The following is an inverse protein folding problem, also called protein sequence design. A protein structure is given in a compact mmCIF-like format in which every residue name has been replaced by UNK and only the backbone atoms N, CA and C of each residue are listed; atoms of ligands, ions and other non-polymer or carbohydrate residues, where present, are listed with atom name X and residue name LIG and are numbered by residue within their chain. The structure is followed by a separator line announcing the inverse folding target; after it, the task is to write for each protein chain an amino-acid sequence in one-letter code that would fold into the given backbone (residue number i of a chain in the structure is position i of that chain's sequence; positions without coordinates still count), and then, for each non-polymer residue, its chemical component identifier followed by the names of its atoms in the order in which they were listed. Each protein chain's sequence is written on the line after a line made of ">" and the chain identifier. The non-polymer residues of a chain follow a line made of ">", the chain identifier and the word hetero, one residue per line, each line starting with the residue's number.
data_IF_723017333849
#
_entry.id   IF_723017333849
#
_cell.length_a   1.000
_cell.length_b   1.000
_cell.length_c   1.000
_cell.angle_alpha   90.00
_cell.angle_beta   90.00
_cell.angle_gamma   90.00
#
_symmetry.space_group_name_H-M   'P 1'
#
loop_
_entity.id
_entity.type
_entity.pdbx_description
1 polymer ?
#
# COMPACT_ATOMS: atom_id res chain seq x y z
N UNK A 1 -36.00 -25.88 30.90
CA UNK A 1 -35.50 -26.22 30.01
C UNK A 1 -35.69 -25.38 28.59
N UNK A 2 -35.06 -24.08 28.45
CA UNK A 2 -35.33 -22.62 27.55
C UNK A 2 -34.70 -23.83 25.92
N UNK A 3 -35.95 -24.38 24.81
CA UNK A 3 -35.40 -25.00 23.73
C UNK A 3 -35.15 -23.44 22.58
N UNK A 4 -33.77 -22.74 23.10
CA UNK A 4 -34.10 -22.04 22.03
C UNK A 4 -34.32 -22.27 20.30
N UNK A 5 -35.29 -21.93 19.44
CA UNK A 5 -35.66 -22.09 18.09
C UNK A 5 -34.14 -21.89 17.11
N UNK A 6 -33.38 -21.99 16.50
CA UNK A 6 -32.56 -21.53 16.01
C UNK A 6 -32.91 -21.56 14.56
N UNK A 7 -33.37 -20.59 14.08
CA UNK A 7 -33.50 -21.07 12.29
C UNK A 7 -32.04 -20.80 11.57
N UNK A 8 -31.96 -21.34 10.67
CA UNK A 8 -31.10 -20.92 9.78
C UNK A 8 -31.48 -20.21 8.75
N UNK A 9 -30.71 -18.96 8.69
CA UNK A 9 -31.03 -17.99 7.30
C UNK A 9 -30.42 -18.38 6.23
N UNK A 10 -30.28 -19.23 5.41
CA UNK A 10 -29.55 -19.41 3.74
C UNK A 10 -30.21 -17.67 3.44
N UNK A 11 -28.73 -16.77 3.06
CA UNK A 11 -28.40 -15.95 2.27
C UNK A 11 -28.11 -15.81 0.88
N UNK A 12 -28.92 -16.12 0.06
CA UNK A 12 -28.43 -15.92 -1.66
C UNK A 12 -27.93 -14.85 -1.64
N UNK A 13 -26.74 -14.93 -1.90
CA UNK A 13 -26.04 -13.53 -2.45
C UNK A 13 -25.56 -13.59 -4.01
N UNK A 14 -26.18 -12.53 -4.54
CA UNK A 14 -25.99 -12.59 -5.83
C UNK A 14 -24.25 -13.21 -6.32
N UNK A 15 -24.34 -13.68 -7.20
CA UNK A 15 -22.73 -13.87 -8.01
C UNK A 15 -22.12 -12.57 -8.74
N UNK A 16 -21.20 -12.01 -7.81
CA UNK A 16 -20.30 -11.07 -8.39
C UNK A 16 -19.12 -11.45 -9.08
N UNK A 17 -19.34 -10.69 -10.53
CA UNK A 17 -18.14 -11.36 -11.07
C UNK A 17 -16.87 -10.74 -10.27
N UNK A 18 -15.56 -11.08 -10.19
CA UNK A 18 -14.59 -10.60 -9.68
C UNK A 18 -14.26 -9.41 -10.74
N UNK A 19 -13.90 -8.15 -10.22
CA UNK A 19 -13.29 -6.70 -10.49
C UNK A 19 -11.73 -6.57 -10.35
N UNK A 20 -10.98 -6.49 -11.35
CA UNK A 20 -9.75 -5.99 -10.99
C UNK A 20 -9.54 -4.87 -10.04
N UNK A 21 -8.40 -5.10 -9.39
CA UNK A 21 -8.29 -4.68 -7.80
C UNK A 21 -6.93 -3.94 -8.08
N UNK A 22 -6.77 -2.87 -8.33
CA UNK A 22 -5.14 -2.04 -8.46
C UNK A 22 -4.91 -1.45 -7.09
N UNK A 23 -3.54 -1.70 -6.97
CA UNK A 23 -2.81 -0.52 -5.67
C UNK A 23 -1.64 -0.39 -6.08
N UNK A 24 -1.41 0.56 -6.42
CA UNK A 24 -0.44 1.36 -7.15
C UNK A 24 0.30 2.33 -6.08
N UNK A 25 1.79 1.97 -5.65
CA UNK A 25 2.55 3.36 -5.08
C UNK A 25 3.45 3.93 -6.04
N UNK A 26 3.55 5.23 -5.67
CA UNK A 26 5.29 5.64 -5.98
C UNK A 26 5.79 6.92 -4.93
N UNK A 27 6.53 6.82 -5.06
CA UNK A 27 7.54 7.50 -3.62
C UNK A 27 9.17 7.86 -4.23
N UNK A 28 9.02 9.23 -3.56
CA UNK A 28 10.56 9.98 -3.99
C UNK A 28 11.49 8.91 -3.78
N UNK A 29 12.38 8.91 -5.27
CA UNK A 29 13.48 8.33 -4.95
C UNK A 29 13.45 6.66 -5.16
N UNK A 30 12.18 6.39 -5.32
CA UNK A 30 12.04 4.47 -5.00
C UNK A 30 11.23 4.14 -6.53
N UNK A 31 11.69 3.12 -6.99
CA UNK A 31 10.54 2.38 -8.41
C UNK A 31 9.35 2.39 -8.12
N UNK A 32 8.00 2.89 -9.23
CA UNK A 32 6.99 2.32 -9.09
C UNK A 32 6.23 0.90 -8.68
N UNK A 33 5.73 0.75 -7.41
CA UNK A 33 4.92 -0.27 -7.38
C UNK A 33 3.68 -0.61 -7.71
N UNK A 34 2.95 -1.82 -8.08
CA UNK A 34 1.91 -1.62 -8.65
C UNK A 34 1.36 -3.48 -8.38
N UNK A 35 0.95 -3.59 -7.72
CA UNK A 35 0.01 -4.64 -7.22
C UNK A 35 -1.27 -4.78 -8.19
N UNK A 36 -1.53 -6.00 -8.53
CA UNK A 36 -3.01 -6.25 -9.57
C UNK A 36 -3.75 -7.88 -8.15
N UNK A 37 -5.01 -7.71 -8.00
CA UNK A 37 -5.64 -8.79 -7.37
C UNK A 37 -7.48 -8.60 -8.06
N UNK A 38 -7.50 -9.37 -7.72
CA UNK A 38 -8.95 -9.33 -8.00
C UNK A 38 -9.93 -9.79 -6.69
N UNK A 39 -11.20 -8.80 -6.97
CA UNK A 39 -11.85 -8.95 -5.62
C UNK A 39 -12.45 -10.40 -5.57
N UNK A 40 -13.26 -10.98 -4.29
CA UNK A 40 -13.94 -11.74 -4.12
C UNK A 40 -15.08 -11.64 -3.09
N UNK A 41 -15.72 -13.00 -3.43
CA UNK A 41 -17.29 -12.76 -2.65
C UNK A 41 -17.02 -12.76 -1.11
N UNK A 42 -17.49 -11.94 -0.30
CA UNK A 42 -17.50 -11.34 0.99
C UNK A 42 -17.58 -13.23 1.65
N UNK A 43 -18.27 -13.80 1.87
CA UNK A 43 -18.22 -15.36 2.33
C UNK A 43 -16.89 -16.24 2.16
N UNK A 44 -16.17 -16.08 0.76
CA UNK A 44 -14.98 -16.62 0.00
C UNK A 44 -14.76 -17.09 1.56
N UNK A 45 -13.95 -18.15 0.96
CA UNK A 45 -13.23 -18.89 2.60
C UNK A 45 -11.94 -18.75 2.16
N UNK A 46 -11.13 -18.05 2.76
CA UNK A 46 -9.63 -17.28 2.97
C UNK A 46 -8.71 -18.14 3.57
N UNK A 47 -8.04 -18.95 2.18
CA UNK A 47 -6.79 -19.96 3.09
C UNK A 47 -5.43 -19.89 2.24
N UNK A 48 -4.56 -20.51 2.75
CA UNK A 48 -3.46 -20.82 1.98
C UNK A 48 -3.65 -20.83 0.17
N UNK A 49 -4.20 -21.70 0.17
CA UNK A 49 -4.64 -22.08 -1.33
C UNK A 49 -5.35 -20.67 -2.18
N UNK A 50 -6.36 -20.45 -2.01
CA UNK A 50 -7.09 -18.86 -1.81
C UNK A 50 -6.39 -18.08 -2.31
N UNK A 51 -5.22 -17.61 -1.68
CA UNK A 51 -4.14 -16.62 -1.35
C UNK A 51 -3.30 -16.26 -2.86
N UNK A 52 -2.83 -17.54 -3.59
CA UNK A 52 -2.26 -17.05 -4.59
C UNK A 52 -3.40 -17.31 -6.01
N UNK A 53 -4.50 -17.34 -6.11
CA UNK A 53 -5.91 -16.70 -6.51
C UNK A 53 -6.19 -15.40 -6.64
N UNK A 54 -5.51 -14.92 -5.23
CA UNK A 54 -6.40 -13.27 -5.23
C UNK A 54 -5.82 -12.40 -5.90
N UNK A 55 -4.02 -12.56 -6.20
CA UNK A 55 -2.96 -12.31 -6.82
C UNK A 55 -3.30 -12.20 -8.05
N UNK A 56 -3.48 -11.37 -9.33
CA UNK A 56 -3.16 -11.30 -10.85
C UNK A 56 -1.91 -11.43 -11.39
N UNK A 57 -1.73 -11.81 -12.20
CA UNK A 57 -0.40 -12.05 -13.12
C UNK A 57 -0.57 -11.66 -14.07
N UNK A 58 0.35 -11.35 -15.43
CA UNK A 58 0.34 -11.64 -16.63
C UNK A 58 -0.71 -10.33 -17.06
N UNK A 59 -0.79 -9.20 -16.36
CA UNK A 59 -1.34 -7.88 -17.14
C UNK A 59 -0.29 -7.07 -17.48
N UNK A 60 -0.57 -6.37 -18.84
CA UNK A 60 0.07 -5.21 -19.27
C UNK A 60 -0.32 -3.68 -18.36
N UNK A 61 0.68 -3.48 -18.27
CA UNK A 61 0.96 -2.01 -16.92
C UNK A 61 1.93 -1.14 -17.49
N UNK A 62 0.98 -0.26 -17.66
CA UNK A 62 2.06 1.06 -18.17
C UNK A 62 1.62 2.35 -17.26
N UNK A 63 2.60 3.10 -17.43
CA UNK A 63 3.06 4.34 -16.17
C UNK A 63 3.37 5.07 -17.07
N UNK A 64 2.36 5.78 -17.33
CA UNK A 64 3.01 7.91 -18.07
C UNK A 64 3.62 8.60 -16.83
N UNK A 65 4.50 9.18 -17.30
CA UNK A 65 4.90 10.10 -16.48
C UNK A 65 5.17 11.47 -17.46
N UNK A 66 4.13 12.73 -16.83
CA UNK A 66 4.53 13.77 -17.37
C UNK A 66 4.42 13.77 -19.58
N UNK A 67 3.67 12.59 -20.16
CA UNK A 67 3.53 12.59 -21.42
C UNK A 67 4.78 11.44 -21.77
N UNK A 68 5.62 10.55 -20.94
CA UNK A 68 6.25 9.61 -21.05
C UNK A 68 5.86 8.32 -20.80
N UNK A 69 5.22 7.17 -21.99
CA UNK A 69 4.81 6.09 -21.50
C UNK A 69 6.07 5.41 -21.03
N UNK A 70 5.79 4.29 -20.47
CA UNK A 70 6.55 2.75 -20.42
C UNK A 70 5.99 2.24 -19.90
N UNK A 71 6.45 0.90 -20.27
CA UNK A 71 6.43 -0.19 -19.50
C UNK A 71 6.76 -0.60 -18.05
N UNK A 72 6.00 -1.00 -17.36
CA UNK A 72 6.32 -2.10 -16.06
C UNK A 72 6.33 -3.19 -16.09
N UNK A 73 7.31 -3.87 -15.70
CA UNK A 73 7.68 -5.35 -16.06
C UNK A 73 7.21 -5.94 -14.76
N UNK A 74 6.55 -7.14 -14.84
CA UNK A 74 6.25 -8.16 -14.29
C UNK A 74 8.00 -8.82 -12.93
N UNK A 75 7.57 -8.61 -11.98
CA UNK A 75 8.12 -9.53 -11.15
C UNK A 75 7.26 -10.33 -9.98
N UNK A 76 7.63 -11.64 -10.35
CA UNK A 76 6.74 -12.65 -9.56
C UNK A 76 8.02 -13.27 -8.17
N UNK A 77 7.28 -13.14 -6.81
CA UNK A 77 7.91 -14.19 -5.70
C UNK A 77 8.33 -15.61 -6.10
N UNK A 78 7.83 -16.36 -7.04
CA UNK A 78 8.66 -17.34 -7.37
C UNK A 78 9.49 -17.34 -8.33
N UNK A 79 10.28 -16.01 -8.66
CA UNK A 79 11.36 -16.33 -9.58
C UNK A 79 12.63 -15.61 -8.91
N UNK A 80 12.57 -15.22 -7.64
CA UNK A 80 13.54 -15.00 -6.25
C UNK A 80 14.13 -15.27 -5.88
N UNK A 81 15.11 -15.22 -5.42
CA UNK A 81 16.36 -15.69 -5.04
C UNK A 81 16.10 -15.82 -3.18
N UNK A 82 16.96 -16.00 -2.22
CA UNK A 82 16.32 -16.43 -0.84
C UNK A 82 17.01 -14.78 -0.42
N UNK A 83 17.69 -14.06 -0.53
CA UNK A 83 17.86 -13.03 -0.44
C UNK A 83 17.21 -11.77 -1.00
N UNK A 84 16.76 -11.88 -2.04
CA UNK A 84 15.57 -11.21 -2.86
C UNK A 84 14.01 -11.03 -2.17
N UNK A 85 13.63 -12.65 -1.77
CA UNK A 85 12.48 -13.22 -0.93
C UNK A 85 12.93 -12.14 0.57
N UNK A 86 13.88 -12.23 1.03
CA UNK A 86 14.27 -11.23 2.62
C UNK A 86 13.63 -10.39 2.40
N UNK A 87 14.31 -9.24 1.49
CA UNK A 87 14.39 -8.12 0.74
C UNK A 87 12.74 -7.53 0.56
N UNK A 88 11.73 -8.31 -0.16
CA UNK A 88 10.96 -8.08 -0.58
C UNK A 88 9.66 -8.40 0.53
N UNK A 89 10.19 -9.49 1.69
CA UNK A 89 9.62 -9.39 3.16
C UNK A 89 9.37 -8.09 3.87
N UNK A 90 10.49 -7.60 3.86
CA UNK A 90 10.61 -6.76 4.52
C UNK A 90 9.77 -5.18 3.87
N UNK A 91 9.77 -4.93 2.86
CA UNK A 91 9.18 -4.13 1.85
C UNK A 91 8.04 -4.57 1.48
N UNK A 92 7.19 -5.28 1.64
CA UNK A 92 5.83 -5.78 1.51
C UNK A 92 5.09 -5.77 2.98
N UNK A 93 5.86 -6.45 3.80
CA UNK A 93 5.40 -6.44 5.37
C UNK A 93 4.90 -7.86 5.19
N UNK A 94 5.16 -8.76 4.29
CA UNK A 94 4.50 -10.24 4.75
C UNK A 94 6.04 -10.95 4.80
N UNK A 95 5.86 -12.07 6.17
CA UNK A 95 6.63 -13.11 5.77
C UNK A 95 7.00 -14.13 4.77
N UNK A 96 8.27 -14.44 4.66
CA UNK A 96 8.44 -14.83 2.97
C UNK A 96 8.30 -16.26 2.53
N UNK A 97 7.26 -17.36 3.97
CA UNK A 97 6.43 -18.18 3.86
C UNK A 97 5.25 -18.02 3.08
N UNK A 98 4.41 -16.49 3.32
CA UNK A 98 3.29 -16.54 2.46
C UNK A 98 3.65 -15.69 0.91
N UNK A 99 5.12 -15.30 0.88
CA UNK A 99 5.39 -14.84 -0.41
C UNK A 99 5.56 -15.97 -1.72
N UNK A 100 6.13 -16.79 -0.89
CA UNK A 100 6.71 -17.92 -1.91
C UNK A 100 4.80 -18.76 -1.86
N UNK A 101 4.44 -19.20 -0.95
CA UNK A 101 3.06 -19.75 -1.49
C UNK A 101 1.87 -19.10 -2.25
N UNK A 102 1.70 -17.82 -1.50
CA UNK A 102 0.76 -16.73 -2.86
C UNK A 102 1.75 -16.76 -3.85
N UNK A 103 2.79 -16.67 -4.83
CA UNK A 103 3.41 -16.59 -5.81
C UNK A 103 3.12 -15.03 -6.52
N UNK A 104 3.14 -14.17 -5.19
CA UNK A 104 2.55 -12.58 -5.26
C UNK A 104 3.51 -11.89 -6.30
N UNK A 105 3.24 -11.32 -7.52
CA UNK A 105 3.57 -10.85 -8.55
C UNK A 105 2.92 -9.29 -8.70
N UNK A 106 4.45 -8.19 -8.85
CA UNK A 106 4.52 -7.24 -8.73
C UNK A 106 4.83 -6.38 -9.81
N UNK A 107 3.96 -5.33 -10.13
CA UNK A 107 4.97 -4.45 -11.72
C UNK A 107 5.86 -3.24 -11.15
N UNK A 108 6.99 -3.54 -11.73
CA UNK A 108 7.82 -2.12 -11.19
C UNK A 108 8.51 -1.48 -12.63
N UNK A 109 9.43 -0.62 -12.29
CA UNK A 109 10.15 -0.52 -13.06
C UNK A 109 11.58 -0.48 -12.70
N UNK A 110 12.41 -0.44 -13.24
CA UNK A 110 14.12 0.04 -13.07
C UNK A 110 14.53 0.94 -13.15
N UNK A 111 14.30 1.10 -14.04
CA UNK A 111 14.31 2.51 -15.21
C UNK A 111 13.78 4.01 -13.92
N UNK A 112 12.78 4.25 -13.61
CA UNK A 112 11.79 5.28 -13.49
C UNK A 112 12.38 5.26 -11.97
N UNK A 113 12.78 6.06 -11.12
CA UNK A 113 12.38 6.21 -9.87
C UNK A 113 11.22 7.73 -9.42
N UNK A 114 10.78 7.97 -8.56
CA UNK A 114 9.20 8.74 -8.18
C UNK A 114 10.15 9.79 -8.00
N UNK A 115 9.66 10.68 -8.71
CA UNK A 115 10.45 12.43 -8.73
C UNK A 115 9.28 13.41 -8.24
N UNK A 116 9.67 14.24 -7.16
CA UNK A 116 8.15 15.28 -6.90
C UNK A 116 7.78 16.46 -8.01
N UNK A 117 6.97 16.58 -8.09
CA UNK A 117 5.99 17.76 -8.56
C UNK A 117 5.53 16.90 -10.06
N UNK A 118 6.24 15.99 -10.46
CA UNK A 118 5.41 15.45 -11.30
C UNK A 118 3.87 14.36 -11.36
N UNK A 119 3.23 13.96 -12.68
CA UNK A 119 1.82 13.36 -12.43
C UNK A 119 2.78 11.98 -13.07
N UNK A 120 1.75 11.03 -12.92
CA UNK A 120 2.12 9.78 -13.14
C UNK A 120 0.47 8.95 -13.20
N UNK A 121 0.14 8.62 -14.58
CA UNK A 121 -0.86 7.90 -14.81
C UNK A 121 -0.63 6.88 -15.39
N UNK A 122 -1.38 5.75 -14.36
CA UNK A 122 -1.69 4.20 -14.45
C UNK A 122 -2.18 3.94 -15.59
N UNK A 123 -2.21 2.52 -16.33
CA UNK A 123 -3.21 1.89 -16.78
C UNK A 123 -2.82 0.59 -16.67
N UNK A 124 -3.12 -0.69 -16.21
CA UNK A 124 -3.13 -2.07 -16.01
C UNK A 124 -4.60 -2.29 -16.95
N UNK A 125 -3.84 -3.24 -17.48
CA UNK A 125 -4.79 -4.21 -18.52
C UNK A 125 -4.85 -5.71 -18.48
N UNK A 126 -5.95 -6.17 -17.63
CA UNK A 126 -6.13 -7.80 -17.57
C UNK A 126 -6.79 -8.49 -18.26
N UNK A 127 -6.72 -9.11 -19.21
CA UNK A 127 -7.97 -9.85 -20.37
C UNK A 127 -8.94 -8.53 -20.66
N UNK A 128 -9.96 -8.64 -20.47
CA UNK A 128 -11.10 -7.58 -20.92
C UNK A 128 -10.90 -6.61 -19.84
N UNK A 129 -10.32 -6.79 -18.78
CA UNK A 129 -10.26 -5.50 -17.73
C UNK A 129 -9.36 -4.37 -17.88
N UNK A 130 -9.73 -3.47 -17.49
CA UNK A 130 -8.97 -2.24 -17.76
C UNK A 130 -9.03 -1.15 -16.72
N UNK A 131 -7.65 -0.89 -15.98
CA UNK A 131 -8.12 -0.15 -14.71
C UNK A 131 -7.38 1.21 -14.80
N UNK A 132 -7.33 1.94 -14.39
CA UNK A 132 -6.88 3.61 -14.77
C UNK A 132 -6.56 4.48 -13.52
N UNK A 133 -5.80 4.46 -13.34
CA UNK A 133 -5.90 6.22 -12.39
C UNK A 133 -4.36 7.00 -12.79
N UNK A 134 -4.95 8.31 -11.90
CA UNK A 134 -3.80 9.31 -11.94
C UNK A 134 -3.14 9.81 -10.40
N UNK A 135 -1.91 9.91 -10.14
CA UNK A 135 -2.16 10.99 -9.38
C UNK A 135 -0.83 11.77 -9.46
N UNK A 136 0.00 12.97 -8.60
CA UNK A 136 0.77 13.88 -8.38
C UNK A 136 1.83 13.01 -7.01
N UNK A 137 2.59 13.26 -7.37
CA UNK A 137 3.94 13.59 -6.54
C UNK A 137 4.21 14.89 -5.71
N UNK A 138 3.49 14.73 -4.66
CA UNK A 138 3.83 16.61 -4.02
C UNK A 138 4.89 16.41 -3.13
N UNK A 139 5.63 17.20 -3.86
CA UNK A 139 7.16 17.96 -2.46
C UNK A 139 6.64 17.97 -1.23
N UNK A 140 7.45 17.40 -0.65
CA UNK A 140 7.86 17.15 1.02
C UNK A 140 7.35 18.61 1.58
N UNK A 141 6.87 18.41 2.79
CA UNK A 141 6.73 19.83 3.44
C UNK A 141 7.66 19.76 5.07
N UNK A 142 8.53 20.66 4.63
CA UNK A 142 9.62 20.78 5.58
C UNK A 142 9.15 20.92 6.91
N UNK A 143 9.70 20.52 7.91
CA UNK A 143 9.44 20.89 9.33
C UNK A 143 9.76 21.95 10.11
N UNK A 144 9.28 23.23 10.30
CA UNK A 144 9.67 24.19 10.87
C UNK A 144 10.37 24.21 12.49
N UNK A 145 9.45 23.09 12.99
CA UNK A 145 10.31 22.85 14.04
C UNK A 145 9.79 21.42 14.81
N UNK A 146 10.66 21.10 15.71
CA UNK A 146 10.55 19.48 16.16
C UNK A 146 11.09 19.78 17.32
N UNK A 147 10.04 19.21 18.65
CA UNK A 147 10.15 19.36 20.27
C UNK A 147 9.88 17.96 20.64
N UNK A 148 10.18 17.71 21.84
CA UNK A 148 9.83 16.85 22.76
C UNK A 148 9.70 17.15 24.02
N UNK A 149 8.36 16.54 24.41
CA UNK A 149 8.24 16.93 25.85
C UNK A 149 7.74 15.79 26.60
N UNK A 150 8.30 15.67 27.61
CA UNK A 150 7.66 14.86 28.70
C UNK A 150 6.83 14.97 29.89
N UNK A 151 5.70 14.49 29.72
CA UNK A 151 4.51 14.95 30.28
C UNK A 151 5.31 14.96 32.34
N UNK A 152 4.70 15.48 33.28
CA UNK A 152 5.16 15.43 34.50
C UNK A 152 4.97 14.59 35.15
N UNK A 153 3.98 13.43 34.97
CA UNK A 153 3.71 12.17 35.55
C UNK A 153 4.56 10.70 35.08
N UNK A 154 5.28 10.82 33.94
CA UNK A 154 5.91 9.45 33.61
C UNK A 154 7.64 9.79 33.19
N UNK A 155 8.31 9.28 33.36
CA UNK A 155 10.03 8.82 33.28
C UNK A 155 9.72 8.56 32.47
N UNK A 156 9.25 7.41 31.81
CA UNK A 156 9.56 6.55 29.97
C UNK A 156 8.93 6.67 29.12
N UNK A 157 7.39 7.72 28.77
CA UNK A 157 7.11 8.71 28.11
C UNK A 157 7.00 9.65 27.90
N UNK A 158 7.21 10.28 26.56
CA UNK A 158 7.27 11.33 26.02
C UNK A 158 6.62 11.48 24.67
N UNK A 159 6.37 12.64 24.40
CA UNK A 159 5.33 13.38 23.20
C UNK A 159 6.39 13.50 22.36
N UNK A 160 6.20 13.34 20.92
CA UNK A 160 7.13 14.38 19.96
C UNK A 160 5.84 15.31 19.03
N UNK A 161 6.75 16.21 19.22
CA UNK A 161 5.59 17.71 18.89
C UNK A 161 6.25 18.05 16.96
N UNK A 162 5.68 18.32 16.32
CA UNK A 162 6.04 19.01 15.13
C UNK A 162 5.22 20.32 14.58
N UNK A 163 5.96 21.14 14.00
CA UNK A 163 5.22 22.09 13.26
C UNK A 163 5.22 22.38 11.71
N UNK A 164 4.55 22.66 11.30
CA UNK A 164 4.96 22.68 9.67
C UNK A 164 3.82 23.82 8.81
N UNK A 165 4.32 24.66 8.22
CA UNK A 165 2.87 25.15 7.48
C UNK A 165 2.21 24.53 6.17
N UNK A 166 1.10 24.43 6.46
CA UNK A 166 0.38 23.50 5.74
C UNK A 166 0.24 24.56 4.26
N UNK A 167 0.11 23.76 3.05
CA UNK A 167 0.23 24.60 2.34
C UNK A 167 -1.71 24.93 1.45
N UNK A 168 -2.18 26.25 1.34
CA UNK A 168 -3.32 27.21 0.99
C UNK A 168 -3.78 25.68 -0.11
N UNK A 169 -3.20 24.82 -0.60
CA UNK A 169 -4.68 24.02 -1.38
C UNK A 169 -4.80 22.95 -0.79
N UNK A 170 -6.48 22.89 -1.33
CA UNK A 170 -7.13 21.81 -0.41
C UNK A 170 -7.20 20.55 -0.77
N UNK A 171 -6.96 19.46 -0.08
CA UNK A 171 -6.83 18.15 -0.64
C UNK A 171 -5.80 17.68 0.04
N UNK A 172 -4.55 18.26 0.64
CA UNK A 172 -3.59 17.88 1.19
C UNK A 172 -3.66 16.33 1.94
N UNK A 173 -2.82 15.43 2.55
CA UNK A 173 -3.00 14.26 3.54
C UNK A 173 -1.86 14.10 4.29
N UNK A 174 -1.26 14.00 4.91
CA UNK A 174 -0.17 13.86 5.63
C UNK A 174 -0.40 12.65 6.70
N UNK A 175 0.28 12.04 6.32
CA UNK A 175 1.40 10.28 6.90
C UNK A 175 2.50 11.05 8.01
N UNK A 176 2.25 10.67 9.34
CA UNK A 176 3.66 10.15 10.38
C UNK A 176 3.96 9.42 10.72
N UNK A 177 5.32 9.48 10.82
CA UNK A 177 5.91 8.59 11.64
C UNK A 177 7.50 8.80 12.13
N UNK A 178 7.66 7.81 12.95
CA UNK A 178 9.03 8.09 13.91
C UNK A 178 9.54 6.92 13.89
N UNK A 179 11.11 7.31 14.08
CA UNK A 179 12.19 6.39 14.29
C UNK A 179 13.15 6.71 15.64
N UNK A 180 13.26 5.54 16.46
CA UNK A 180 14.66 5.65 17.31
C UNK A 180 15.84 5.17 17.01
N UNK A 181 16.67 6.84 16.50
CA UNK A 181 17.96 6.16 15.92
C UNK A 181 18.61 4.93 16.89
N UNK A 182 18.97 3.79 16.37
CA UNK A 182 19.33 2.93 17.25
C UNK A 182 19.31 1.99 17.89
N UNK A 183 17.43 2.07 17.90
CA UNK A 183 16.69 1.30 18.84
C UNK A 183 15.47 0.87 17.67
N UNK A 184 14.90 1.56 16.58
CA UNK A 184 13.69 0.67 16.20
C UNK A 184 14.49 0.57 14.41
N UNK A 185 14.29 -0.72 14.06
CA UNK A 185 14.83 -1.27 13.03
C UNK A 185 14.42 -0.55 11.49
N UNK A 186 12.75 0.28 12.00
CA UNK A 186 12.49 0.61 11.04
C UNK A 186 11.40 1.99 11.17
N UNK A 187 10.53 2.24 10.44
CA UNK A 187 9.87 3.72 11.05
C UNK A 187 8.53 2.58 11.83
N UNK A 188 8.04 3.64 12.80
CA UNK A 188 6.82 3.10 13.49
C UNK A 188 5.80 4.20 13.16
N UNK A 189 4.68 3.63 12.70
CA UNK A 189 3.55 4.35 12.18
C UNK A 189 2.64 4.03 13.71
N UNK A 190 2.21 5.78 13.90
CA UNK A 190 0.93 5.55 15.36
C UNK A 190 -0.30 5.09 14.81
N UNK A 191 -1.18 4.73 15.45
CA UNK A 191 -2.79 4.22 15.29
C UNK A 191 -3.18 5.28 14.22
N UNK A 192 -3.15 6.47 14.41
CA UNK A 192 -3.61 7.24 13.59
C UNK A 192 -2.46 7.98 13.06
N UNK A 193 -2.47 7.62 11.95
CA UNK A 193 -0.96 7.94 11.32
C UNK A 193 -1.04 9.31 10.22
N UNK A 194 -2.17 9.24 9.63
CA UNK A 194 -2.96 9.44 8.47
C UNK A 194 -3.66 10.91 8.66
N UNK A 195 -3.45 12.17 8.61
CA UNK A 195 -4.47 13.63 8.43
C UNK A 195 -5.01 14.07 7.71
N UNK A 196 -5.60 14.71 7.54
CA UNK A 196 -6.47 15.35 5.92
C UNK A 196 -6.76 16.82 6.20
N UNK A 197 -6.52 17.68 5.17
CA UNK A 197 -6.62 19.13 5.41
C UNK A 197 -8.05 19.43 6.18
N UNK A 198 -9.40 18.98 6.12
CA UNK A 198 -10.51 18.97 6.47
C UNK A 198 -10.49 18.82 8.26
N UNK A 199 -9.63 19.12 8.99
CA UNK A 199 -9.39 18.27 10.37
C UNK A 199 -8.34 19.98 10.62
N UNK A 200 -7.87 20.49 9.60
CA UNK A 200 -7.00 22.33 10.03
C UNK A 200 -7.72 23.58 10.13
#
# INVERSE_FOLDING_TARGET
>A
TWTGCEKAITVELPNQQPYLVVEGRIETGLPPFVLLSQSQDYFAPIDASSLGSLYAGGAEVKLDVDGLEVDLIEVCTSELGPEELAAASELLGFPVEVLILSNLCVYTSFTILGEEGRTYALEAVLGEDTARAITKLNPPIALDSLWFEIPGNTDSLGVLHALFEDPDSLGNAYRWSAQRLGKDPTFLYPSVSTVEDAFF
#
